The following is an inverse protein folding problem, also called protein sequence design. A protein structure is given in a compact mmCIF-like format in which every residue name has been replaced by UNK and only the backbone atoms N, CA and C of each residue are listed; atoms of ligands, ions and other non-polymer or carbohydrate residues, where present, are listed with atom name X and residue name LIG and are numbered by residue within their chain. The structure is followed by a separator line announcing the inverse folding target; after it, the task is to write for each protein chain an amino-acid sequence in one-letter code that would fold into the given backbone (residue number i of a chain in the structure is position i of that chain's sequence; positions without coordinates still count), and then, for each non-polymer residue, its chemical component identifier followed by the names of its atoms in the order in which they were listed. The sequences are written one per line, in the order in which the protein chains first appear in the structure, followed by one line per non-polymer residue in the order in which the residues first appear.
data_IF_526553842896
#
_entry.id   IF_526553842896
#
_cell.length_a   1.000
_cell.length_b   1.000
_cell.length_c   1.000
_cell.angle_alpha   90.00
_cell.angle_beta   90.00
_cell.angle_gamma   90.00
#
_symmetry.space_group_name_H-M   'P 1'
#
loop_
_entity.id
_entity.type
_entity.pdbx_description
1 polymer ?
#
# COMPACT_ATOMS: atom_id res chain seq x y z
N UNK A 1 18.57 21.84 16.43
CA UNK A 1 19.01 21.49 14.93
C UNK A 1 19.37 20.60 14.82
N UNK A 2 18.97 19.27 14.03
CA UNK A 2 19.19 17.71 13.69
C UNK A 2 20.70 17.43 12.90
N UNK A 3 21.19 17.50 12.71
CA UNK A 3 22.55 17.14 11.92
C UNK A 3 21.99 16.28 10.56
N UNK A 4 22.71 16.21 9.39
CA UNK A 4 21.74 15.79 8.10
C UNK A 4 22.53 14.00 8.74
N UNK A 5 23.27 13.79 9.13
CA UNK A 5 23.38 12.22 9.57
C UNK A 5 22.78 11.57 10.19
N UNK A 6 22.22 12.63 11.22
CA UNK A 6 20.90 11.69 12.19
C UNK A 6 19.85 11.93 11.22
N UNK A 7 19.18 12.03 9.83
CA UNK A 7 18.50 11.66 9.11
C UNK A 7 18.44 10.73 8.29
N UNK A 8 19.97 10.54 7.78
CA UNK A 8 20.33 9.72 6.82
C UNK A 8 20.34 8.35 7.42
N UNK A 9 19.75 7.97 8.92
CA UNK A 9 20.21 7.00 9.88
C UNK A 9 18.42 6.37 10.10
N UNK A 10 17.41 6.86 9.43
CA UNK A 10 16.23 6.47 9.17
C UNK A 10 16.11 6.45 7.61
N UNK A 11 15.76 4.94 8.45
CA UNK A 11 15.00 4.17 6.76
C UNK A 11 13.40 4.90 6.90
N UNK A 12 13.43 5.53 5.95
CA UNK A 12 12.20 6.49 5.21
C UNK A 12 10.67 5.10 5.81
N UNK A 13 10.48 5.84 6.82
CA UNK A 13 8.59 4.77 7.34
C UNK A 13 8.00 5.01 6.38
N UNK A 14 6.75 3.64 5.82
CA UNK A 14 6.01 3.80 4.76
C UNK A 14 5.63 5.35 4.81
N UNK A 15 4.51 5.78 3.38
CA UNK A 15 3.68 6.74 3.55
C UNK A 15 2.22 6.43 4.02
N UNK A 16 2.37 7.03 5.20
CA UNK A 16 0.49 6.74 6.09
C UNK A 16 -0.10 7.08 4.91
N UNK A 17 -1.56 6.92 4.41
CA UNK A 17 -2.49 7.64 4.10
C UNK A 17 -3.32 7.96 4.48
N UNK A 18 -3.68 6.65 5.27
CA UNK A 18 -5.40 6.13 6.64
C UNK A 18 -4.33 6.22 7.52
N UNK A 19 -4.67 6.95 8.65
CA UNK A 19 -4.41 6.52 9.71
C UNK A 19 -5.02 5.37 10.61
N UNK A 20 -3.41 4.49 10.92
CA UNK A 20 -3.89 3.38 11.19
C UNK A 20 -4.37 1.94 10.60
N UNK A 21 -4.60 2.71 8.79
CA UNK A 21 -5.66 1.95 8.03
C UNK A 21 -4.44 1.48 6.51
N UNK A 22 -3.32 2.44 6.24
CA UNK A 22 -3.00 2.88 4.63
C UNK A 22 -1.82 2.88 4.48
N UNK A 23 -0.85 2.22 4.12
CA UNK A 23 0.20 2.59 4.11
C UNK A 23 0.84 2.40 2.38
N UNK A 24 1.52 3.52 2.33
CA UNK A 24 2.24 2.87 1.07
C UNK A 24 3.58 2.45 0.93
N UNK A 25 4.40 1.79 0.35
CA UNK A 25 5.76 1.43 0.57
C UNK A 25 6.36 0.94 -1.07
N UNK A 26 7.54 1.13 -0.77
CA UNK A 26 9.02 0.46 -1.93
C UNK A 26 8.94 -0.99 -1.53
N UNK A 27 9.40 -1.67 -2.06
CA UNK A 27 10.15 -2.84 -2.27
C UNK A 27 10.99 -3.36 -0.56
N UNK A 28 11.93 -2.08 -0.62
CA UNK A 28 12.66 -2.02 0.44
C UNK A 28 12.20 -1.42 1.74
N UNK A 29 10.91 -1.14 1.56
CA UNK A 29 10.50 -0.67 2.80
C UNK A 29 9.55 -2.05 3.16
N UNK A 30 9.04 -2.52 2.81
CA UNK A 30 8.00 -4.17 2.02
C UNK A 30 9.41 -4.65 2.90
N UNK A 31 10.92 -5.27 2.36
CA UNK A 31 11.33 -5.93 3.23
C UNK A 31 11.84 -5.88 4.49
N UNK A 32 11.42 -4.93 5.28
CA UNK A 32 11.11 -4.51 7.09
C UNK A 32 10.53 -5.58 7.85
N UNK A 33 11.19 -6.66 8.00
CA UNK A 33 9.74 -7.56 9.79
C UNK A 33 9.37 -6.37 10.72
N UNK A 34 10.35 -5.50 10.93
CA UNK A 34 10.08 -4.55 12.07
C UNK A 34 9.29 -3.30 12.22
N UNK A 35 9.22 -2.72 10.91
CA UNK A 35 8.05 -1.89 10.41
C UNK A 35 6.88 -2.83 10.35
N UNK A 36 6.70 -4.11 10.31
CA UNK A 36 5.75 -4.61 9.47
C UNK A 36 5.04 -4.77 11.44
N UNK A 37 6.00 -5.19 12.12
CA UNK A 37 5.42 -5.55 13.57
C UNK A 37 4.33 -4.51 14.31
N UNK A 38 6.02 -3.15 14.13
CA UNK A 38 5.38 -1.92 14.45
C UNK A 38 4.60 -1.37 14.21
N UNK A 39 4.13 -1.21 13.16
CA UNK A 39 2.91 -0.83 12.03
C UNK A 39 1.58 -1.82 12.19
N UNK A 40 1.92 -2.74 12.67
CA UNK A 40 0.62 -3.98 13.03
C UNK A 40 0.43 -4.63 11.33
N UNK A 41 0.95 -4.42 10.39
CA UNK A 41 0.40 -5.23 9.29
C UNK A 41 0.05 -6.33 9.33
N UNK A 42 -0.96 -6.47 8.53
CA UNK A 42 -1.63 -7.79 8.54
C UNK A 42 -2.35 -8.27 6.80
N UNK A 43 -2.14 -7.03 5.97
CA UNK A 43 -2.79 -7.65 5.08
C UNK A 43 -1.50 -6.64 4.02
N UNK A 44 -1.58 -7.43 2.42
CA UNK A 44 -0.86 -6.58 1.75
C UNK A 44 -1.61 -6.50 0.24
N UNK A 45 -1.54 -5.68 -0.64
CA UNK A 45 -1.56 -5.59 -2.09
C UNK A 45 -0.39 -5.06 -2.44
N UNK A 46 0.00 -6.20 -3.82
CA UNK A 46 1.26 -5.96 -4.23
C UNK A 46 0.64 -5.84 -5.92
N UNK A 47 1.27 -4.48 -6.52
CA UNK A 47 0.74 -4.17 -7.47
C UNK A 47 1.68 -4.68 -8.81
N UNK A 48 3.10 -4.60 -8.58
CA UNK A 48 4.33 -5.06 -9.80
C UNK A 48 5.55 -6.09 -9.46
N UNK A 49 5.39 -5.85 -8.19
CA UNK A 49 6.37 -7.19 -7.58
C UNK A 49 6.25 -8.51 -8.04
N UNK A 50 7.59 -9.42 -8.57
CA UNK A 50 7.39 -10.57 -9.83
C UNK A 50 7.52 -11.40 -8.47
N UNK A 51 8.32 -11.88 -7.59
CA UNK A 51 8.78 -12.21 -6.90
C UNK A 51 8.31 -11.46 -5.46
N UNK A 52 7.70 -12.16 -4.34
CA UNK A 52 7.13 -12.47 -3.00
C UNK A 52 8.07 -11.91 -2.42
N UNK A 53 8.25 -11.07 -1.85
CA UNK A 53 9.75 -10.35 -1.42
C UNK A 53 9.57 -10.83 0.22
N UNK A 54 8.22 -10.62 0.78
CA UNK A 54 8.15 -11.10 2.64
C UNK A 54 7.10 -11.47 3.05
N UNK A 55 5.99 -11.76 2.02
CA UNK A 55 4.45 -12.49 2.61
C UNK A 55 4.80 -13.90 3.58
N UNK A 56 5.97 -14.41 3.09
CA UNK A 56 6.63 -15.86 3.87
C UNK A 56 6.47 -15.78 4.92
N UNK A 57 7.58 -14.63 5.24
CA UNK A 57 7.88 -14.08 7.00
C UNK A 57 6.98 -13.43 7.73
N UNK A 58 5.51 -13.59 7.28
CA UNK A 58 4.48 -12.65 8.25
C UNK A 58 3.58 -13.76 8.15
N UNK A 59 3.51 -14.82 9.39
CA UNK A 59 2.37 -15.63 9.59
C UNK A 59 1.04 -14.78 9.41
N UNK A 60 0.12 -15.72 9.12
CA UNK A 60 -1.29 -15.25 8.35
C UNK A 60 -1.74 -13.67 7.84
N UNK A 61 -1.30 -13.34 7.16
CA UNK A 61 -1.24 -12.33 6.13
C UNK A 61 -2.00 -12.39 5.18
N UNK A 62 -2.58 -12.01 5.18
CA UNK A 62 -3.54 -11.96 3.79
C UNK A 62 -3.29 -11.01 2.66
N UNK A 63 -3.32 -11.86 1.17
CA UNK A 63 -2.45 -10.88 0.24
C UNK A 63 -3.50 -10.81 -1.30
N UNK A 64 -3.68 -9.57 -1.90
CA UNK A 64 -3.65 -9.79 -3.00
C UNK A 64 -2.70 -9.08 -3.83
N UNK A 65 -2.90 -9.48 -5.51
CA UNK A 65 -1.52 -9.26 -6.27
C UNK A 65 -1.88 -8.79 -7.59
N UNK A 66 -1.47 -8.04 -8.31
CA UNK A 66 -1.65 -7.62 -9.70
C UNK A 66 -0.71 -8.80 -10.29
N UNK A 67 -0.88 -9.55 -11.16
CA UNK A 67 -0.06 -10.73 -12.36
C UNK A 67 0.78 -9.64 -13.16
N UNK A 68 2.02 -9.72 -12.99
CA UNK A 68 2.74 -8.71 -14.21
C UNK A 68 2.40 -9.50 -15.85
N UNK A 69 1.50 -10.15 -16.14
CA UNK A 69 1.50 -10.97 -17.30
C UNK A 69 0.07 -10.08 -17.74
N UNK A 70 -0.17 -9.02 -17.40
CA UNK A 70 -1.69 -8.46 -16.88
C UNK A 70 -1.69 -7.12 -17.81
N UNK A 71 -2.63 -6.82 -18.89
CA UNK A 71 -2.55 -5.68 -19.53
C UNK A 71 -3.15 -4.46 -19.15
N UNK A 72 -3.20 -3.19 -19.86
CA UNK A 72 -3.55 -2.23 -19.30
C UNK A 72 -5.26 -2.14 -18.88
N UNK A 73 -5.89 -2.85 -19.50
CA UNK A 73 -6.92 -3.46 -19.35
C UNK A 73 -7.48 -3.94 -17.81
N UNK A 74 -6.46 -4.95 -17.83
CA UNK A 74 -6.40 -5.90 -16.12
C UNK A 74 -6.09 -4.96 -15.09
N UNK A 75 -5.43 -3.88 -14.90
CA UNK A 75 -5.61 -2.32 -13.98
C UNK A 75 -6.56 -2.18 -13.55
N UNK A 76 -7.29 -1.66 -14.47
CA UNK A 76 -8.64 -1.17 -14.08
C UNK A 76 -9.76 -2.34 -13.32
N UNK A 77 -9.38 -3.34 -13.71
CA UNK A 77 -10.20 -4.67 -12.83
C UNK A 77 -9.67 -4.96 -11.46
N UNK A 78 -8.26 -4.91 -11.42
CA UNK A 78 -7.76 -5.01 -10.26
C UNK A 78 -7.88 -3.19 -9.68
N UNK A 79 -8.07 -2.51 -9.87
CA UNK A 79 -8.86 -1.33 -8.78
C UNK A 79 -9.31 -1.87 -8.47
N UNK A 80 -10.78 -2.14 -8.97
CA UNK A 80 -11.90 -2.56 -8.30
C UNK A 80 -11.72 -3.37 -7.33
N UNK A 81 -11.06 -4.66 -7.59
CA UNK A 81 -11.12 -5.55 -6.42
C UNK A 81 -9.93 -4.71 -5.46
N UNK A 82 -9.14 -4.14 -5.80
CA UNK A 82 -8.09 -3.67 -5.25
C UNK A 82 -8.97 -3.03 -3.78
N UNK A 83 -9.73 -2.32 -4.28
CA UNK A 83 -10.57 -1.51 -3.32
C UNK A 83 -11.64 -2.28 -2.54
N UNK A 84 -12.42 -3.34 -3.18
CA UNK A 84 -13.11 -3.53 -2.49
C UNK A 84 -12.71 -4.75 -1.29
N UNK A 85 -11.21 -5.45 -1.31
CA UNK A 85 -9.94 -5.68 -0.65
C UNK A 85 -9.61 -4.67 0.51
N UNK A 86 -9.29 -3.34 -0.13
CA UNK A 86 -8.86 -2.62 0.96
C UNK A 86 -10.43 -2.53 1.61
N UNK A 87 -11.63 -2.21 1.35
CA UNK A 87 -12.68 -1.56 2.18
C UNK A 87 -13.34 -2.50 3.47
N UNK A 88 -12.67 -4.31 2.66
CA UNK A 88 -13.25 -5.48 3.91
C UNK A 88 -12.23 -4.99 4.81
N UNK A 89 -10.76 -5.14 4.85
CA UNK A 89 -9.96 -4.95 5.80
C UNK A 89 -10.40 -3.94 6.72
N UNK A 90 -10.48 -2.96 6.15
CA UNK A 90 -10.72 -1.70 6.74
C UNK A 90 -11.89 -1.84 8.11
N UNK A 91 -12.94 -2.16 7.49
CA UNK A 91 -13.95 -3.03 7.84
C UNK A 91 -13.48 -3.88 9.29
N UNK A 92 -12.77 -4.95 9.11
CA UNK A 92 -12.17 -5.99 10.14
C UNK A 92 -11.13 -4.87 11.08
N UNK A 93 -10.65 -3.69 10.83
CA UNK A 93 -10.02 -2.74 11.79
C UNK A 93 -8.16 -3.38 11.45
N UNK A 94 -8.51 -4.03 10.14
CA UNK A 94 -6.49 -4.65 9.81
C UNK A 94 -6.06 -3.45 9.04
N UNK A 95 -4.69 -3.72 9.01
CA UNK A 95 -3.68 -2.55 8.36
C UNK A 95 -3.11 -2.80 7.15
N UNK A 96 -3.06 -2.57 6.45
CA UNK A 96 -2.76 -3.02 4.67
C UNK A 96 -1.26 -1.80 4.33
N UNK A 97 -0.43 -3.01 3.77
CA UNK A 97 0.71 -2.13 2.88
C UNK A 97 0.46 -2.23 1.84
N UNK A 98 0.38 -1.14 0.88
CA UNK A 98 0.32 -1.73 -0.81
C UNK A 98 1.33 -1.59 -1.14
N UNK A 99 2.25 -2.19 -1.83
CA UNK A 99 3.66 -2.10 -2.38
C UNK A 99 3.66 -1.91 -3.97
N UNK A 100 4.52 -1.29 -4.44
CA UNK A 100 4.95 -1.45 -5.90
C UNK A 100 6.70 -1.27 -5.67
N UNK A 101 7.45 -1.74 -7.30
CA UNK A 101 8.61 -1.77 -7.17
C UNK A 101 9.30 -0.37 -7.37
N UNK A 102 8.81 0.83 -7.56
CA UNK A 102 8.96 2.42 -7.58
C UNK A 102 7.71 2.87 -6.74
N UNK A 103 7.73 3.57 -5.72
CA UNK A 103 7.02 4.53 -4.70
C UNK A 103 6.00 5.33 -5.41
N UNK A 104 6.02 5.41 -6.59
CA UNK A 104 4.85 6.37 -7.23
C UNK A 104 4.39 6.04 -8.75
N UNK A 105 3.54 4.61 -8.82
CA UNK A 105 2.69 4.69 -10.22
C UNK A 105 1.20 3.81 -9.53
N UNK A 106 1.75 2.70 -9.24
CA UNK A 106 0.42 1.87 -8.85
C UNK A 106 -0.30 1.91 -7.93
N UNK A 107 0.62 1.58 -6.77
CA UNK A 107 0.35 1.70 -5.48
C UNK A 107 -0.90 2.74 -4.68
N UNK A 108 -0.13 4.64 -5.48
CA UNK A 108 -0.77 5.42 -5.46
C UNK A 108 -1.88 5.59 -6.54
N UNK A 109 -2.12 4.93 -7.82
CA UNK A 109 -3.24 5.20 -8.35
C UNK A 109 -4.60 3.54 -7.29
N UNK A 110 -4.22 2.51 -6.70
CA UNK A 110 -5.13 1.91 -5.53
C UNK A 110 -5.21 2.90 -4.56
N UNK A 111 -4.57 3.56 -3.93
CA UNK A 111 -4.98 4.44 -2.88
C UNK A 111 -6.03 5.46 -3.17
N UNK A 112 -5.67 6.57 -4.48
CA UNK A 112 -6.92 7.92 -5.16
C UNK A 112 -7.92 6.85 -4.79
N UNK A 113 -7.63 5.19 -5.84
CA UNK A 113 -8.91 4.62 -6.28
C UNK A 113 -9.71 3.57 -5.14
N UNK A 114 -9.24 3.75 -4.20
CA UNK A 114 -9.80 3.57 -2.90
C UNK A 114 -10.52 5.06 -2.04
N UNK A 115 -9.48 5.87 -2.23
CA UNK A 115 -10.16 7.27 -1.34
C UNK A 115 -11.63 7.71 -2.26
N UNK A 116 -11.69 7.36 -3.57
CA UNK A 116 -12.66 7.73 -4.47
C UNK A 116 -13.71 7.06 -4.56
N UNK A 117 -13.67 5.72 -4.27
CA UNK A 117 -14.63 4.66 -4.43
C UNK A 117 -15.35 4.41 -3.21
N UNK A 118 -14.68 4.69 -1.88
CA UNK A 118 -14.97 4.15 -0.42
C UNK A 118 -14.56 5.52 0.58
N UNK A 119 -13.61 6.53 -0.14
CA UNK A 119 -13.57 8.04 0.88
C UNK A 119 -14.84 8.81 0.36
N UNK A 120 -15.38 8.90 -0.80
CA UNK A 120 -16.74 9.74 -1.02
C UNK A 120 -15.28 11.42 -1.59
N UNK A 121 -14.33 11.32 -1.82
CA UNK A 121 -13.51 12.22 -2.25
C UNK A 121 -13.33 12.18 -3.87
N UNK A 122 -13.56 13.70 -4.32
CA UNK A 122 -13.24 13.40 -5.65
C UNK A 122 -12.02 14.61 -5.73
N UNK A 123 -10.90 13.76 -6.98
CA UNK A 123 -9.76 14.29 -7.36
C UNK A 123 -9.79 16.00 -7.89
N UNK A 124 -10.83 16.28 -8.10
CA UNK A 124 -11.42 17.93 -8.45
C UNK A 124 -11.46 18.63 -7.10
N UNK A 125 -11.08 19.29 -6.79
CA UNK A 125 -11.79 20.18 -5.49
C UNK A 125 -13.01 21.13 -6.49
N UNK A 126 -14.33 20.71 -5.85
CA UNK A 126 -16.05 21.48 -6.30
C UNK A 126 -15.09 22.90 -6.14
N UNK A 127 -15.22 23.79 -7.01
CA UNK A 127 -15.04 25.33 -6.61
C UNK A 127 -16.47 25.79 -6.41
N UNK A 128 -16.47 26.29 -5.16
CA UNK A 128 -17.96 27.06 -4.93
C UNK A 128 -17.80 28.40 -5.48
#
# INVERSE_FOLDING_TARGET
MILPRELEKHEPCPLEVISQFMYLATRKQANNNKMHRELGITAHVNCDLTEDPIYHACENVEKLSLCRKDLDDDFVAFLHEACDFLQQRRLEGRRVLIVSRHTINRNVSVAIAYLIKYGGISLKVKSM
#
